data_IF_980733364832
#
_entry.id   IF_980733364832
#
_cell.length_a   1.000
_cell.length_b   1.000
_cell.length_c   1.000
_cell.angle_alpha   90.00
_cell.angle_beta   90.00
_cell.angle_gamma   90.00
#
_symmetry.space_group_name_H-M   'P 1'
#
loop_
_entity.id
_entity.type
_entity.pdbx_description
1 polymer ?
#
# COMPACT_ATOMS: atom_id res chain seq x y z
N UNK A 1 1.51 8.96 16.74
CA UNK A 1 0.95 7.79 18.10
C UNK A 1 1.00 6.65 17.56
N UNK A 2 1.68 5.26 17.95
CA UNK A 2 0.69 3.93 17.67
C UNK A 2 1.43 3.82 16.24
N UNK A 3 2.75 4.27 15.51
CA UNK A 3 2.93 3.88 14.47
C UNK A 3 2.21 4.94 13.63
N UNK A 4 1.41 6.08 14.13
CA UNK A 4 0.58 6.79 12.90
C UNK A 4 1.47 8.12 13.09
N UNK A 5 1.56 8.79 11.83
CA UNK A 5 2.01 10.79 11.83
C UNK A 5 0.73 11.22 11.35
N UNK A 6 0.37 12.59 12.30
CA UNK A 6 -1.02 12.61 12.74
C UNK A 6 -1.02 14.19 12.67
N UNK A 7 -1.59 14.75 10.92
CA UNK A 7 -1.64 16.52 11.44
C UNK A 7 -2.94 17.06 11.86
N UNK A 8 -3.64 17.85 12.73
CA UNK A 8 -4.61 18.11 12.93
C UNK A 8 -4.66 20.00 12.03
N UNK A 9 -5.79 20.28 11.16
CA UNK A 9 -5.92 21.35 10.79
C UNK A 9 -7.12 22.14 11.20
N UNK A 10 -7.04 23.17 11.99
CA UNK A 10 -8.61 23.51 12.02
C UNK A 10 -9.01 24.37 11.20
N UNK A 11 -10.58 24.70 10.59
CA UNK A 11 -10.93 25.53 9.97
C UNK A 11 -10.62 26.61 9.78
N UNK A 12 -10.16 26.86 10.90
CA UNK A 12 -10.22 29.10 10.95
C UNK A 12 -9.16 29.03 10.42
N UNK A 13 -8.06 28.37 10.54
CA UNK A 13 -6.67 28.31 9.59
C UNK A 13 -6.25 27.96 8.85
N UNK A 14 -7.25 27.72 7.67
CA UNK A 14 -7.58 27.40 6.35
C UNK A 14 -7.05 28.57 5.69
N UNK A 15 -6.50 28.49 4.82
CA UNK A 15 -6.06 29.88 3.63
C UNK A 15 -7.67 30.16 3.02
N UNK A 16 -7.70 29.06 2.41
CA UNK A 16 -9.46 28.13 1.79
C UNK A 16 -10.10 27.92 2.03
N UNK A 17 -11.41 29.24 2.86
CA UNK A 17 -12.62 28.52 4.27
C UNK A 17 -13.12 27.09 3.58
N UNK A 18 -12.69 26.69 2.70
CA UNK A 18 -13.48 25.18 2.09
C UNK A 18 -12.63 24.04 2.36
N UNK A 19 -12.99 23.11 2.88
CA UNK A 19 -12.84 21.96 3.22
C UNK A 19 -12.25 21.04 2.46
N UNK A 20 -10.83 20.67 1.86
CA UNK A 20 -10.86 19.25 1.31
C UNK A 20 -10.94 18.59 1.12
N UNK A 21 -12.16 17.94 0.09
CA UNK A 21 -12.95 16.74 0.58
C UNK A 21 -12.38 15.70 -0.13
N UNK A 22 -11.53 14.96 0.28
CA UNK A 22 -10.48 13.68 -0.39
C UNK A 22 -11.18 12.76 0.56
N UNK A 23 -11.39 11.68 -0.16
CA UNK A 23 -11.82 10.49 0.58
C UNK A 23 -10.80 9.67 2.15
N UNK A 24 -9.44 10.41 2.08
CA UNK A 24 -8.84 9.90 3.06
C UNK A 24 -7.94 11.28 4.22
N UNK A 25 -9.00 11.90 4.04
CA UNK A 25 -9.40 13.00 4.89
C UNK A 25 -10.32 13.27 6.12
N UNK A 26 -10.01 12.60 7.64
CA UNK A 26 -10.46 12.60 8.47
C UNK A 26 -11.52 13.53 8.93
N UNK A 27 -13.01 14.13 9.06
CA UNK A 27 -13.37 15.36 9.17
C UNK A 27 -13.76 15.40 10.90
N UNK A 28 -12.98 16.15 11.99
CA UNK A 28 -13.03 15.82 13.23
C UNK A 28 -14.45 17.40 13.35
N UNK A 29 -15.57 16.27 14.09
CA UNK A 29 -16.90 17.01 14.63
C UNK A 29 -16.78 17.50 15.74
N UNK A 30 -17.45 18.43 16.16
CA UNK A 30 -17.70 18.95 17.49
C UNK A 30 -18.88 18.81 18.34
N UNK A 31 -18.35 17.95 19.43
CA UNK A 31 -19.46 16.95 19.96
C UNK A 31 -20.87 18.08 20.22
N UNK A 32 -20.54 19.15 20.68
CA UNK A 32 -22.20 20.39 21.17
C UNK A 32 -22.55 20.84 20.07
N UNK A 33 -21.92 21.52 18.98
CA UNK A 33 -21.89 22.25 18.03
C UNK A 33 -22.79 21.29 16.64
N UNK A 34 -22.14 20.31 16.71
CA UNK A 34 -22.23 19.03 15.90
C UNK A 34 -21.85 19.62 14.30
N UNK A 35 -21.10 20.73 14.47
CA UNK A 35 -20.20 21.55 13.04
C UNK A 35 -18.96 20.23 12.90
N UNK A 36 -18.72 20.37 11.44
CA UNK A 36 -16.91 19.79 11.47
C UNK A 36 -15.91 21.39 11.40
N UNK A 37 -14.83 21.07 12.50
CA UNK A 37 -14.44 22.01 13.09
C UNK A 37 -12.68 22.15 12.61
N UNK A 38 -12.37 20.43 12.50
CA UNK A 38 -11.33 20.51 11.94
C UNK A 38 -11.00 19.33 11.36
N UNK A 39 -9.86 19.52 10.36
CA UNK A 39 -9.38 18.15 9.01
C UNK A 39 -8.14 17.03 10.08
N UNK A 40 -8.41 16.29 9.78
CA UNK A 40 -7.18 15.54 10.27
C UNK A 40 -6.86 14.16 9.05
N UNK A 41 -5.43 14.30 8.76
CA UNK A 41 -4.42 13.85 8.33
C UNK A 41 -3.49 13.01 9.05
N UNK A 42 -3.37 11.76 8.26
CA UNK A 42 -3.21 10.22 8.73
C UNK A 42 -2.13 10.07 8.19
N UNK A 43 -0.50 9.89 8.12
CA UNK A 43 0.32 9.33 7.66
C UNK A 43 1.31 7.84 8.61
N UNK A 44 1.83 7.12 7.75
CA UNK A 44 2.40 6.02 8.70
C UNK A 44 4.03 6.37 8.76
N UNK A 45 4.03 6.35 10.08
CA UNK A 45 5.50 6.76 10.40
C UNK A 45 6.64 5.93 10.24
N UNK A 46 7.90 6.29 9.85
CA UNK A 46 8.97 6.12 9.27
C UNK A 46 9.46 4.93 9.98
N UNK A 47 9.22 4.68 11.22
CA UNK A 47 9.77 3.67 11.81
C UNK A 47 9.31 2.51 11.41
N UNK A 48 7.48 2.58 11.61
CA UNK A 48 6.25 1.51 11.17
C UNK A 48 6.56 0.87 9.65
N UNK A 49 7.52 1.84 8.44
CA UNK A 49 7.33 1.20 7.63
C UNK A 49 8.81 0.42 7.48
N UNK A 50 9.72 1.01 8.26
CA UNK A 50 11.41 0.11 8.19
C UNK A 50 10.62 -0.77 8.88
N UNK A 51 10.01 -0.93 10.27
CA UNK A 51 9.74 -1.96 10.79
C UNK A 51 8.67 -3.24 9.73
N UNK A 52 8.03 -3.00 8.71
CA UNK A 52 7.32 -3.59 7.84
C UNK A 52 8.68 -4.22 6.73
N UNK A 53 9.19 -3.25 6.49
CA UNK A 53 10.58 -3.47 5.30
C UNK A 53 11.35 -4.74 5.94
N UNK A 54 11.63 -4.46 7.38
CA UNK A 54 12.68 -5.37 8.19
C UNK A 54 11.68 -6.82 8.06
N UNK A 55 10.63 -7.00 8.01
CA UNK A 55 9.69 -8.33 8.47
C UNK A 55 10.03 -8.90 6.86
N UNK A 56 9.62 -8.32 5.69
CA UNK A 56 9.17 -8.53 4.81
C UNK A 56 11.18 -9.22 4.62
N UNK A 57 12.03 -8.57 4.70
CA UNK A 57 13.41 -8.94 4.71
C UNK A 57 13.99 -9.96 5.55
N UNK A 58 13.20 -10.68 6.95
CA UNK A 58 13.07 -11.68 7.30
C UNK A 58 12.46 -12.87 6.42
N UNK A 59 11.00 -12.59 5.98
CA UNK A 59 10.48 -13.64 5.17
C UNK A 59 11.84 -14.23 3.78
N UNK A 60 12.13 -13.01 2.98
CA UNK A 60 13.42 -13.49 2.08
C UNK A 60 14.32 -14.41 2.31
N UNK A 61 14.85 -13.90 3.67
CA UNK A 61 16.14 -14.23 4.49
C UNK A 61 15.77 -15.98 4.73
N UNK A 62 15.08 -16.08 5.38
CA UNK A 62 14.08 -17.72 5.45
C UNK A 62 13.45 -18.38 4.62
N UNK A 63 13.70 -17.93 3.17
CA UNK A 63 12.76 -18.54 2.68
C UNK A 63 13.93 -19.98 1.19
N UNK A 64 15.27 -19.86 2.36
CA UNK A 64 16.18 -20.66 1.68
C UNK A 64 15.26 -22.25 1.24
N UNK A 65 14.96 -22.61 1.52
CA UNK A 65 14.70 -24.56 1.76
C UNK A 65 12.96 -24.48 1.75
N UNK A 66 11.82 -23.62 1.97
CA UNK A 66 11.01 -23.15 2.61
C UNK A 66 9.98 -23.81 1.22
N UNK A 67 8.66 -24.18 1.24
CA UNK A 67 7.67 -24.29 -0.13
C UNK A 67 7.29 -22.75 -0.52
N UNK A 68 7.09 -23.00 -1.69
CA UNK A 68 6.58 -21.42 -2.43
C UNK A 68 5.23 -20.91 -1.74
N UNK A 69 4.17 -22.08 -1.28
CA UNK A 69 3.20 -21.51 -0.30
C UNK A 69 3.12 -20.98 0.81
N UNK A 70 4.08 -21.21 1.76
CA UNK A 70 4.48 -20.70 3.01
C UNK A 70 5.44 -19.61 2.86
N UNK A 71 5.75 -19.24 1.48
CA UNK A 71 6.50 -17.84 1.48
C UNK A 71 5.70 -16.80 0.86
N UNK A 72 4.34 -17.17 0.23
CA UNK A 72 3.27 -16.57 -0.11
C UNK A 72 2.53 -16.30 1.27
N UNK A 73 2.03 -17.93 1.87
CA UNK A 73 1.29 -17.10 3.33
C UNK A 73 2.04 -16.23 4.28
N UNK A 74 3.25 -16.24 4.52
CA UNK A 74 4.02 -15.33 5.34
C UNK A 74 3.82 -13.85 4.58
N UNK A 75 4.22 -13.66 3.71
CA UNK A 75 3.58 -12.25 3.01
C UNK A 75 2.42 -11.71 3.01
N UNK A 76 1.11 -12.50 2.81
CA UNK A 76 -0.33 -12.02 2.90
C UNK A 76 -0.66 -12.15 4.50
N UNK A 77 0.68 -12.84 5.21
CA UNK A 77 0.13 -12.59 6.44
C UNK A 77 0.70 -11.29 7.00
N UNK A 78 2.02 -10.77 6.37
CA UNK A 78 2.89 -9.43 6.76
C UNK A 78 1.82 -8.35 6.41
N UNK A 79 1.61 -8.41 4.82
CA UNK A 79 0.42 -7.57 3.90
C UNK A 79 -0.60 -7.23 4.74
N UNK A 80 -1.62 -8.21 5.29
CA UNK A 80 -2.80 -8.23 6.00
C UNK A 80 -2.81 -7.43 7.71
N UNK A 81 -1.89 -7.64 7.97
CA UNK A 81 -1.46 -6.74 9.25
C UNK A 81 -0.75 -5.19 9.30
N UNK A 82 -0.04 -5.18 7.86
CA UNK A 82 -0.08 -3.44 7.61
C UNK A 82 -1.25 -3.02 7.42
N UNK A 83 -1.87 -3.75 6.07
CA UNK A 83 -2.99 -2.89 5.42
C UNK A 83 -4.13 -2.90 6.75
N UNK A 84 -4.81 -3.92 7.44
CA UNK A 84 -5.69 -3.89 9.04
C UNK A 84 -5.35 -2.81 9.51
N UNK A 85 -4.21 -2.49 9.72
CA UNK A 85 -3.69 -1.70 10.56
C UNK A 85 -3.37 -0.15 10.37
N UNK A 86 -3.21 -0.03 9.27
CA UNK A 86 -3.10 1.57 9.12
C UNK A 86 -4.31 1.83 7.94
N UNK A 87 -4.75 1.25 7.20
CA UNK A 87 -6.09 1.60 6.06
C UNK A 87 -5.97 2.55 5.84
N UNK A 88 -6.54 3.40 5.86
CA UNK A 88 -6.64 4.75 4.87
C UNK A 88 -5.33 5.37 5.32
N UNK A 89 -4.90 5.33 6.30
CA UNK A 89 -3.16 6.10 6.45
C UNK A 89 -2.23 5.92 5.37
N UNK A 90 -2.39 4.42 5.04
CA UNK A 90 -1.72 3.69 3.43
C UNK A 90 -1.93 4.37 2.34
N UNK A 91 -2.76 5.23 2.09
CA UNK A 91 -3.45 5.66 1.09
C UNK A 91 -2.49 7.26 0.70
N UNK A 92 -2.74 7.89 1.96
CA UNK A 92 -2.15 9.12 2.17
C UNK A 92 -0.38 8.80 2.23
N UNK A 93 0.24 7.43 2.89
CA UNK A 93 1.44 7.76 2.46
C UNK A 93 2.28 6.75 1.05
N UNK A 94 2.78 7.92 0.36
CA UNK A 94 3.08 7.70 -1.29
C UNK A 94 4.48 6.40 -0.78
N UNK A 95 5.24 7.29 -0.03
CA UNK A 95 6.74 6.30 0.09
C UNK A 95 6.27 4.32 0.75
N UNK A 96 5.25 4.58 1.74
CA UNK A 96 4.40 3.22 2.04
C UNK A 96 3.91 2.29 0.86
N UNK A 97 3.40 2.79 0.25
CA UNK A 97 2.77 2.08 -1.74
C UNK A 97 3.85 1.97 -1.96
N UNK A 98 5.08 2.54 -2.31
CA UNK A 98 6.18 2.38 -2.94
C UNK A 98 6.58 1.08 -2.66
N UNK A 99 6.92 1.05 -1.28
CA UNK A 99 7.78 0.15 -0.62
C UNK A 99 6.36 -1.66 -0.52
N UNK A 100 5.42 -1.14 -0.82
CA UNK A 100 4.21 -2.74 -0.97
C UNK A 100 4.89 -3.13 -2.07
N UNK A 101 4.81 -2.24 -3.11
CA UNK A 101 4.83 -2.77 -4.75
C UNK A 101 6.22 -3.31 -4.78
N UNK A 102 7.73 -2.56 -4.45
CA UNK A 102 8.97 -3.32 -4.18
C UNK A 102 8.99 -4.64 -3.76
N UNK A 103 8.62 -4.79 -2.20
CA UNK A 103 8.22 -5.53 -1.61
C UNK A 103 7.63 -6.74 -2.01
N UNK A 104 6.51 -6.68 -2.69
CA UNK A 104 5.85 -7.57 -3.61
C UNK A 104 6.49 -8.23 -4.75
N UNK A 105 7.21 -7.43 -5.56
CA UNK A 105 7.96 -8.09 -7.00
C UNK A 105 8.87 -8.51 -6.07
N UNK A 106 9.59 -8.51 -4.85
CA UNK A 106 11.19 -8.92 -4.22
C UNK A 106 10.54 -9.99 -3.69
N UNK A 107 9.07 -10.47 -3.48
CA UNK A 107 9.05 -11.63 -3.05
C UNK A 107 8.11 -12.78 -4.60
N UNK A 108 8.04 -12.39 -5.47
CA UNK A 108 7.93 -12.47 -6.98
C UNK A 108 9.08 -13.05 -7.66
N UNK A 109 9.80 -12.19 -7.28
CA UNK A 109 11.36 -12.71 -7.79
C UNK A 109 11.99 -13.93 -6.89
N UNK A 110 11.87 -13.74 -5.63
CA UNK A 110 12.25 -15.17 -4.88
C UNK A 110 11.75 -16.03 -5.02
N UNK A 111 10.50 -15.97 -5.54
CA UNK A 111 9.81 -17.71 -6.02
C UNK A 111 10.35 -17.89 -7.50
N UNK A 112 10.10 -16.77 -8.76
CA UNK A 112 10.74 -16.94 -9.92
C UNK A 112 12.25 -18.03 -9.64
N UNK A 113 13.22 -17.37 -8.82
CA UNK A 113 14.59 -17.70 -8.72
C UNK A 113 14.47 -19.18 -8.18
N UNK A 114 13.39 -19.51 -6.99
CA UNK A 114 13.36 -20.72 -6.89
C UNK A 114 13.12 -21.77 -7.71
N UNK A 115 12.34 -21.52 -8.88
CA UNK A 115 12.07 -22.38 -10.11
C UNK A 115 13.16 -22.11 -11.09
N UNK A 116 14.32 -21.56 -10.48
CA UNK A 116 15.92 -21.22 -11.72
C UNK A 116 14.94 -20.66 -13.19
N UNK A 117 14.23 -19.41 -13.03
CA UNK A 117 13.78 -18.53 -14.11
C UNK A 117 13.27 -17.54 -13.89
N UNK A 118 13.56 -16.28 -14.74
CA UNK A 118 13.44 -14.96 -14.43
C UNK A 118 12.56 -14.54 -15.51
N UNK A 119 12.19 -15.32 -15.88
CA UNK A 119 11.52 -15.11 -17.39
C UNK A 119 9.97 -14.48 -17.60
N UNK A 120 9.21 -13.20 -17.69
CA UNK A 120 8.02 -12.88 -17.22
C UNK A 120 7.23 -13.48 -18.00
N UNK A 121 7.34 -14.30 -19.41
CA UNK A 121 6.30 -14.98 -19.93
C UNK A 121 6.12 -16.05 -19.38
N UNK A 122 7.11 -16.44 -18.53
CA UNK A 122 6.37 -17.96 -17.95
C UNK A 122 6.08 -17.89 -16.90
N UNK A 123 6.17 -16.39 -16.05
CA UNK A 123 5.21 -16.27 -14.90
C UNK A 123 3.93 -15.50 -15.24
N UNK A 124 3.23 -16.10 -15.64
CA UNK A 124 1.95 -14.85 -15.52
C UNK A 124 1.40 -14.61 -14.37
N UNK A 125 0.62 -13.62 -14.45
CA UNK A 125 0.36 -12.95 -12.67
C UNK A 125 -0.74 -14.12 -12.25
N UNK A 126 -1.50 -15.00 -12.87
CA UNK A 126 -2.44 -16.04 -12.48
C UNK A 126 -1.90 -17.02 -11.75
N UNK A 127 -0.29 -17.08 -12.00
CA UNK A 127 0.68 -18.42 -11.22
C UNK A 127 0.10 -17.88 -9.22
N UNK A 128 0.65 -16.91 -9.09
CA UNK A 128 0.70 -16.37 -8.36
C UNK A 128 -0.85 -15.71 -7.18
N UNK A 129 -1.48 -15.04 -8.19
CA UNK A 129 -3.10 -14.49 -7.58
C UNK A 129 -3.93 -15.98 -7.53
N UNK A 130 -4.10 -16.62 -8.24
CA UNK A 130 -5.16 -17.79 -8.04
C UNK A 130 -4.85 -18.81 -6.55
N UNK A 131 -6.67 -18.61 -5.89
CA UNK A 131 -6.65 -19.10 -4.85
C UNK A 131 -5.56 -20.75 -5.09
N UNK A 132 -5.13 -21.12 -3.61
CA UNK A 132 -4.80 -22.38 -3.26
C UNK A 132 -5.52 -23.51 -4.03
N UNK A 133 -6.95 -23.32 -3.72
CA UNK A 133 -7.95 -24.27 -3.80
C UNK A 133 -7.54 -24.86 -5.51
N UNK A 134 -7.19 -24.13 -6.36
CA UNK A 134 -6.88 -23.99 -7.43
C UNK A 134 -5.45 -24.42 -7.73
N UNK A 135 -4.83 -24.86 -7.02
CA UNK A 135 -3.61 -25.43 -6.98
C UNK A 135 -2.55 -24.49 -7.42
N UNK A 136 -2.46 -23.21 -7.32
CA UNK A 136 -2.07 -22.33 -7.16
C UNK A 136 -1.19 -21.65 -5.66
N UNK A 137 -0.73 -20.52 -6.13
CA UNK A 137 0.28 -19.82 -4.50
C UNK A 137 -1.07 -19.01 -3.50
N UNK A 138 -2.32 -18.45 -4.07
CA UNK A 138 -3.23 -17.62 -3.29
C UNK A 138 -2.62 -16.33 -2.76
N UNK A 139 -1.74 -15.41 -3.28
CA UNK A 139 -0.93 -14.69 -2.65
C UNK A 139 -1.66 -13.39 -3.15
N UNK A 140 -1.90 -12.47 -2.32
CA UNK A 140 -2.49 -11.20 -2.14
C UNK A 140 -1.45 -10.31 -2.89
N UNK A 141 -2.19 -9.12 -3.65
CA UNK A 141 -2.01 -7.95 -4.08
C UNK A 141 -2.51 -6.82 -3.67
N UNK A 142 -1.35 -6.02 -3.69
CA UNK A 142 -1.40 -4.45 -3.58
C UNK A 142 -0.84 -3.64 -4.60
N UNK A 143 0.22 -3.91 -5.02
CA UNK A 143 1.03 -3.33 -5.68
C UNK A 143 0.48 -2.98 -7.18
N UNK A 144 -0.82 -3.48 -8.06
CA UNK A 144 -1.51 -3.20 -8.93
C UNK A 144 -2.09 -2.22 -8.96
N UNK A 145 -1.63 -0.81 -7.97
CA UNK A 145 -2.50 0.21 -7.76
C UNK A 145 -1.64 1.25 -8.71
N UNK A 146 -2.03 2.33 -9.37
CA UNK A 146 -1.67 3.18 -9.66
C UNK A 146 -1.35 4.07 -9.12
N UNK A 147 -0.33 4.29 -8.41
CA UNK A 147 0.72 5.20 -7.55
C UNK A 147 0.25 6.42 -8.24
N UNK A 148 -0.44 7.38 -7.52
CA UNK A 148 -0.50 9.17 -8.10
C UNK A 148 1.20 10.00 -7.74
N UNK A 149 1.80 10.07 -8.67
CA UNK A 149 2.48 10.85 -9.03
C UNK A 149 2.89 12.87 -8.63
N UNK A 150 3.36 13.40 -7.94
CA UNK A 150 3.36 14.52 -7.95
C UNK A 150 4.59 14.92 -8.99
N UNK A 151 4.38 16.65 -9.07
CA UNK A 151 5.89 17.16 -9.71
C UNK A 151 6.70 17.07 -8.32
N UNK A 152 7.65 16.28 -8.19
CA UNK A 152 9.09 16.28 -7.25
C UNK A 152 9.65 17.36 -7.03
N UNK A 153 9.35 18.48 -7.73
CA UNK A 153 10.05 19.89 -7.45
C UNK A 153 9.33 20.47 -6.71
N UNK A 154 7.87 20.68 -6.95
CA UNK A 154 7.24 21.55 -5.76
C UNK A 154 6.11 20.90 -4.58
N UNK A 155 6.44 19.52 -4.70
CA UNK A 155 5.82 18.37 -4.21
C UNK A 155 6.53 18.76 -2.64
N UNK A 156 7.40 19.44 -2.28
CA UNK A 156 8.31 19.49 -0.84
C UNK A 156 7.73 20.94 -0.02
N UNK A 157 7.02 21.39 -0.71
CA UNK A 157 6.60 22.83 -0.19
C UNK A 157 4.78 22.74 -0.23
N UNK A 158 4.10 22.46 -1.46
CA UNK A 158 2.78 22.64 -1.27
C UNK A 158 2.44 21.10 -1.85
N UNK A 159 0.84 20.99 -1.39
CA UNK A 159 0.00 19.81 -2.43
C UNK A 159 -0.12 19.90 -3.46
N UNK A 160 0.70 20.37 -4.32
CA UNK A 160 0.22 20.33 -6.12
C UNK A 160 -0.44 18.85 -6.11
N UNK A 161 -1.61 19.51 -6.83
CA UNK A 161 -2.51 17.83 -6.66
C UNK A 161 -1.94 16.99 -7.73
N UNK A 162 -2.89 16.05 -7.79
CA UNK A 162 -1.96 14.90 -8.65
C UNK A 162 -2.13 15.19 -10.13
N UNK A 163 -0.80 14.74 -10.54
CA UNK A 163 -0.20 15.36 -11.57
C UNK A 163 -0.17 14.29 -12.92
N UNK A 164 0.68 13.15 -12.40
CA UNK A 164 0.33 11.85 -13.02
C UNK A 164 0.23 10.77 -12.44
N UNK A 165 0.14 9.48 -12.97
CA UNK A 165 0.00 8.06 -12.35
C UNK A 165 0.71 7.23 -12.88
N UNK A 166 1.77 6.58 -12.09
CA UNK A 166 2.50 5.70 -12.25
C UNK A 166 2.11 4.39 -12.42
N UNK A 167 2.25 3.43 -13.87
CA UNK A 167 2.00 1.89 -12.88
C UNK A 167 3.39 1.45 -12.74
N UNK A 168 3.49 0.59 -11.60
CA UNK A 168 5.04 0.07 -11.06
C UNK A 168 5.06 -1.18 -11.48
N UNK A 169 3.69 -1.82 -11.43
CA UNK A 169 3.98 -3.42 -12.21
C UNK A 169 3.56 -3.80 -13.52
N UNK A 170 3.81 -4.65 -14.09
CA UNK A 170 3.37 -4.91 -15.49
C UNK A 170 2.31 -6.01 -15.32
N UNK A 171 1.18 -5.49 -16.25
CA UNK A 171 0.41 -7.00 -16.36
C UNK A 171 -0.10 -6.71 -17.95
N UNK A 172 -0.91 -7.77 -18.61
CA UNK A 172 -1.48 -7.63 -19.67
C UNK A 172 -2.91 -6.70 -19.82
N UNK A 173 -3.07 -5.45 -20.79
CA UNK A 173 -3.73 -4.53 -20.57
C UNK A 173 -5.34 -4.26 -20.23
N UNK A 174 -5.62 -5.85 -20.24
CA UNK A 174 -7.03 -6.15 -20.01
C UNK A 174 -6.96 -6.80 -18.52
N UNK A 175 -6.26 -6.82 -17.78
CA UNK A 175 -6.23 -8.03 -16.73
C UNK A 175 -6.09 -7.05 -15.47
N UNK A 176 -7.32 -6.57 -14.56
CA UNK A 176 -7.61 -6.13 -13.48
C UNK A 176 -7.35 -7.20 -12.37
N UNK A 177 -6.39 -7.17 -11.62
CA UNK A 177 -6.32 -8.11 -10.63
C UNK A 177 -6.80 -7.30 -9.44
N UNK A 178 -7.26 -8.10 -8.26
CA UNK A 178 -7.89 -7.32 -7.18
C UNK A 178 -7.21 -7.22 -6.43
N UNK A 179 -6.90 -5.63 -5.99
CA UNK A 179 -6.12 -5.05 -4.80
C UNK A 179 -6.67 -5.44 -3.49
N UNK A 180 -6.19 -5.17 -2.29
CA UNK A 180 -6.98 -5.79 -0.89
C UNK A 180 -7.31 -4.29 -0.43
N UNK A 181 -6.87 -3.15 -0.73
CA UNK A 181 -7.36 -2.20 -0.39
C UNK A 181 -9.23 -1.91 -0.38
N UNK A 182 -9.35 -1.69 -1.26
CA UNK A 182 -10.79 -1.70 -1.49
C UNK A 182 -11.89 -2.89 -0.84
N UNK A 183 -11.64 -3.84 0.00
CA UNK A 183 -12.16 -4.72 0.73
C UNK A 183 -11.67 -4.77 2.14
N UNK A 184 -11.41 -3.18 2.63
CA UNK A 184 -10.73 -3.24 4.07
C UNK A 184 -11.62 -1.60 3.96
N UNK A 185 -12.83 -2.51 4.94
CA UNK A 185 -13.56 -1.34 5.39
C UNK A 185 -12.86 -0.11 6.61
N UNK A 186 -12.86 0.79 5.92
CA UNK A 186 -11.95 2.17 6.69
C UNK A 186 -11.85 2.11 8.21
#
# INVERSE_FOLDING_TARGET
>A
MCGFECRILPKIRMTHEEFVHKDDVCNLKNETTKERTAQYFLSVDVESMNRYHNRVRQILMASGSTTFTKIANKWNAALIGCMTYFREAVVNTQELLDLLVESENKIQTRIKIGLNSKMPSRFPPVVFYTPTELGCLGMLSVGHISIPQYDLRWSKQTDVGITHFCSRMNHDEDQLILILYPHIVP
#
